data_IF_985970662266
#
_entry.id   IF_985970662266
#
_cell.length_a   1.000
_cell.length_b   1.000
_cell.length_c   1.000
_cell.angle_alpha   90.00
_cell.angle_beta   90.00
_cell.angle_gamma   90.00
#
_symmetry.space_group_name_H-M   'P 1'
#
loop_
_entity.id
_entity.type
_entity.pdbx_description
1 polymer ?
#
# COMPACT_ATOMS: atom_id res chain seq x y z
N UNK A 1 20.50 -24.87 -57.27
CA UNK A 1 20.75 -24.93 -55.60
C UNK A 1 21.00 -23.02 -55.39
N UNK A 2 20.34 -22.61 -55.55
CA UNK A 2 20.91 -21.23 -54.61
C UNK A 2 20.97 -20.83 -53.42
N UNK A 3 21.35 -20.94 -52.17
CA UNK A 3 20.79 -20.92 -50.93
C UNK A 3 20.78 -19.18 -50.42
N UNK A 4 19.24 -19.20 -49.54
CA UNK A 4 19.26 -18.06 -48.96
C UNK A 4 19.31 -18.21 -47.67
N UNK A 5 19.75 -17.42 -46.93
CA UNK A 5 20.39 -17.13 -45.51
C UNK A 5 19.07 -16.83 -44.41
N UNK A 6 18.92 -17.64 -43.61
CA UNK A 6 18.22 -18.41 -42.60
C UNK A 6 17.97 -16.81 -41.49
N UNK A 7 16.73 -16.45 -41.61
CA UNK A 7 16.35 -15.11 -40.49
C UNK A 7 16.60 -15.26 -39.29
N UNK A 8 17.10 -14.48 -38.62
CA UNK A 8 18.37 -14.02 -36.92
C UNK A 8 17.09 -14.50 -36.31
N UNK A 9 16.99 -15.43 -35.10
CA UNK A 9 15.75 -15.19 -34.69
C UNK A 9 16.02 -13.73 -33.44
N UNK A 10 16.59 -13.36 -33.26
CA UNK A 10 16.23 -11.73 -32.89
C UNK A 10 15.73 -10.70 -33.30
N UNK A 11 14.32 -11.26 -33.05
CA UNK A 11 13.21 -9.94 -33.25
C UNK A 11 13.49 -8.55 -32.16
N UNK A 12 14.06 -7.72 -33.02
CA UNK A 12 14.12 -6.11 -32.22
C UNK A 12 12.47 -6.00 -31.69
N UNK A 13 12.54 -6.16 -30.45
CA UNK A 13 11.48 -5.88 -29.20
C UNK A 13 11.53 -4.65 -29.75
N UNK A 14 10.29 -4.23 -30.80
CA UNK A 14 9.78 -2.31 -29.96
C UNK A 14 9.94 -2.30 -28.73
N UNK A 15 10.73 -1.72 -28.02
CA UNK A 15 10.63 -1.06 -27.04
C UNK A 15 9.80 -0.22 -27.57
N UNK A 16 8.99 0.28 -26.68
CA UNK A 16 7.13 1.05 -26.51
C UNK A 16 7.85 2.26 -26.06
N UNK A 17 8.97 3.02 -27.09
CA UNK A 17 9.85 4.14 -26.39
C UNK A 17 7.83 4.93 -25.78
N UNK A 18 7.56 5.13 -24.88
CA UNK A 18 6.48 5.58 -24.16
C UNK A 18 7.05 7.16 -24.79
N UNK A 19 6.01 7.63 -25.27
CA UNK A 19 6.26 9.29 -25.75
C UNK A 19 6.72 10.21 -24.65
N UNK A 20 7.59 10.64 -24.70
CA UNK A 20 8.61 11.75 -23.25
C UNK A 20 7.30 12.65 -22.79
N UNK A 21 6.48 12.95 -23.79
CA UNK A 21 5.67 14.30 -23.40
C UNK A 21 4.24 13.65 -22.61
N UNK A 22 4.14 12.16 -23.37
CA UNK A 22 2.91 11.71 -22.26
C UNK A 22 3.49 11.44 -20.93
N UNK A 23 4.64 10.75 -20.46
CA UNK A 23 5.13 10.48 -19.73
C UNK A 23 5.59 11.66 -18.73
N UNK A 24 5.78 12.97 -19.34
CA UNK A 24 5.53 14.19 -18.20
C UNK A 24 4.56 14.72 -17.93
N UNK A 25 3.34 14.44 -18.95
CA UNK A 25 1.94 15.21 -18.51
C UNK A 25 1.28 13.93 -17.08
N UNK A 26 2.02 12.56 -17.31
CA UNK A 26 1.83 11.71 -16.04
C UNK A 26 2.58 12.23 -14.98
N UNK A 27 3.61 12.74 -14.99
CA UNK A 27 4.49 12.44 -13.82
C UNK A 27 4.21 13.90 -13.31
N UNK A 28 3.38 14.72 -14.24
CA UNK A 28 3.14 16.52 -13.50
C UNK A 28 1.64 15.89 -12.85
N UNK A 29 0.40 14.99 -13.33
CA UNK A 29 -0.60 14.62 -12.90
C UNK A 29 -0.58 14.46 -11.47
N UNK A 30 0.52 13.35 -11.27
CA UNK A 30 0.82 12.23 -10.11
C UNK A 30 1.63 13.57 -8.52
N UNK A 31 1.93 14.20 -9.17
CA UNK A 31 2.95 15.02 -8.00
C UNK A 31 1.94 16.55 -8.27
N UNK A 32 1.08 16.63 -8.73
CA UNK A 32 0.07 17.72 -8.66
C UNK A 32 -0.81 17.29 -7.80
N UNK A 33 -1.71 15.66 -8.18
CA UNK A 33 -2.51 14.79 -7.37
C UNK A 33 -2.06 15.04 -5.77
N UNK A 34 -0.50 13.90 -5.74
CA UNK A 34 -0.10 13.96 -4.00
C UNK A 34 -0.30 15.31 -3.76
N UNK A 35 0.42 16.15 -3.86
CA UNK A 35 0.37 17.82 -3.66
C UNK A 35 -0.92 17.85 -2.23
N UNK A 36 -1.79 18.31 -3.86
CA UNK A 36 -3.66 18.80 -3.57
C UNK A 36 -3.89 17.84 -1.95
N UNK A 37 -3.70 16.24 -2.02
CA UNK A 37 -3.69 15.42 -0.97
C UNK A 37 -2.98 15.51 0.13
N UNK A 38 -1.88 15.66 0.27
CA UNK A 38 -1.06 16.43 1.23
C UNK A 38 -1.67 17.54 1.90
N UNK A 39 -1.87 18.85 1.01
CA UNK A 39 -2.79 19.93 1.51
C UNK A 39 -4.35 19.75 2.21
N UNK A 40 -4.73 18.75 1.75
CA UNK A 40 -6.08 18.05 2.29
C UNK A 40 -6.07 17.80 3.70
N UNK A 41 -4.80 17.04 3.84
CA UNK A 41 -4.65 16.18 4.97
C UNK A 41 -4.16 17.27 6.16
N UNK A 42 -3.22 17.77 5.31
CA UNK A 42 -2.85 19.27 6.65
C UNK A 42 -3.68 20.49 7.14
N UNK A 43 -5.10 20.42 5.71
CA UNK A 43 -5.44 21.54 6.31
C UNK A 43 -6.99 21.55 6.98
N UNK A 44 -7.51 20.02 7.07
CA UNK A 44 -8.30 20.08 7.40
C UNK A 44 -8.12 19.86 9.46
N UNK A 45 -6.74 20.11 9.68
CA UNK A 45 -6.89 20.49 11.05
C UNK A 45 -6.14 22.02 11.43
N UNK A 46 -6.30 22.58 12.54
CA UNK A 46 -5.65 23.57 12.59
C UNK A 46 -3.88 23.10 12.79
N UNK A 47 -3.36 24.49 13.52
CA UNK A 47 -1.79 24.51 13.42
C UNK A 47 -1.32 23.67 14.77
N UNK A 48 -2.05 23.69 15.71
CA UNK A 48 -2.40 23.22 17.05
C UNK A 48 -1.65 21.30 16.77
N UNK A 49 -3.68 20.55 16.49
CA UNK A 49 -3.47 19.63 15.70
C UNK A 49 -2.13 19.02 14.59
N UNK A 50 -1.85 20.13 14.00
CA UNK A 50 -0.60 19.89 12.74
C UNK A 50 0.92 19.61 13.43
N UNK A 51 0.83 19.95 14.37
CA UNK A 51 2.40 20.11 15.38
C UNK A 51 2.03 19.03 16.57
N UNK A 52 1.21 18.59 16.94
CA UNK A 52 0.78 17.54 18.03
C UNK A 52 1.33 16.08 17.32
N UNK A 53 1.49 15.39 18.33
CA UNK A 53 1.76 13.82 18.69
C UNK A 53 0.40 13.44 18.72
N UNK A 54 -0.26 12.77 17.86
CA UNK A 54 -1.61 12.00 18.37
C UNK A 54 -1.22 10.35 18.51
N UNK A 55 0.25 9.86 18.21
CA UNK A 55 0.23 8.49 18.93
C UNK A 55 1.84 8.63 18.85
N UNK A 56 2.53 8.00 19.55
CA UNK A 56 4.12 7.23 20.01
C UNK A 56 4.32 6.65 18.38
N UNK A 57 3.48 6.16 18.31
CA UNK A 57 3.59 5.46 16.88
C UNK A 57 3.97 6.01 15.40
N UNK A 58 3.52 7.52 15.52
CA UNK A 58 2.91 8.40 14.40
C UNK A 58 4.01 9.74 14.80
N UNK A 59 4.56 10.33 13.16
CA UNK A 59 4.51 11.57 13.11
C UNK A 59 3.69 12.87 13.44
N UNK A 60 4.22 13.84 14.43
CA UNK A 60 2.96 14.63 13.84
C UNK A 60 2.93 15.50 12.29
N UNK A 61 2.11 15.62 11.51
CA UNK A 61 1.44 15.56 10.47
C UNK A 61 2.84 16.78 9.77
N UNK A 62 2.63 18.09 10.47
CA UNK A 62 3.91 18.93 10.00
C UNK A 62 5.38 18.01 9.83
N UNK A 63 5.71 16.96 10.40
CA UNK A 63 6.73 16.18 10.09
C UNK A 63 6.66 15.84 8.69
N UNK A 64 5.69 15.21 8.38
CA UNK A 64 5.34 14.42 7.62
C UNK A 64 5.53 15.47 6.09
N UNK A 65 4.76 16.71 6.32
CA UNK A 65 4.89 17.28 4.97
C UNK A 65 6.17 17.92 5.38
N UNK A 66 7.15 18.29 6.03
CA UNK A 66 8.14 18.68 5.36
C UNK A 66 8.82 17.69 5.18
N UNK A 67 8.66 16.72 5.73
CA UNK A 67 10.19 15.45 5.39
C UNK A 67 9.40 14.86 3.41
N UNK A 68 8.49 15.13 3.53
CA UNK A 68 7.83 15.03 1.25
C UNK A 68 8.66 16.06 0.75
N UNK A 69 8.93 17.25 1.58
CA UNK A 69 9.18 18.29 0.46
C UNK A 69 10.94 18.47 1.00
N UNK A 70 11.48 17.97 2.04
CA UNK A 70 12.94 18.02 2.25
C UNK A 70 13.10 16.30 0.61
N UNK A 71 12.48 15.16 1.02
CA UNK A 71 12.38 13.97 -0.02
C UNK A 71 12.14 14.48 -1.73
N UNK A 72 11.63 15.18 -1.92
CA UNK A 72 11.53 15.70 -2.88
C UNK A 72 12.51 16.81 -3.41
N UNK A 73 13.03 17.61 -2.86
CA UNK A 73 14.24 18.26 -2.66
C UNK A 73 15.23 17.15 -3.20
N UNK A 74 15.83 16.42 -2.25
CA UNK A 74 16.88 15.35 -2.48
C UNK A 74 17.11 14.50 -3.63
N UNK A 75 16.09 14.41 -4.16
CA UNK A 75 15.55 13.16 -5.46
C UNK A 75 15.65 14.46 -7.08
N UNK A 76 14.88 15.04 -6.48
CA UNK A 76 14.28 16.41 -8.01
C UNK A 76 15.48 17.47 -8.16
N UNK A 77 15.57 18.01 -6.94
CA UNK A 77 16.88 19.42 -7.46
C UNK A 77 17.48 19.09 -7.06
N UNK A 78 18.30 18.23 -6.02
CA UNK A 78 19.83 17.63 -5.76
C UNK A 78 20.07 16.51 -7.08
N UNK A 79 19.20 15.36 -7.02
CA UNK A 79 19.56 14.13 -7.49
C UNK A 79 19.47 14.19 -9.06
N UNK A 80 18.77 14.70 -9.66
CA UNK A 80 18.64 15.07 -10.77
C UNK A 80 18.86 16.25 -11.71
N UNK A 81 18.49 17.26 -10.76
CA UNK A 81 18.98 19.03 -11.44
C UNK A 81 21.00 19.03 -11.08
N UNK A 82 21.00 18.21 -10.11
CA UNK A 82 22.68 18.83 -9.63
C UNK A 82 22.68 20.32 -8.56
N UNK A 83 21.26 20.78 -8.51
CA UNK A 83 21.32 22.01 -7.62
C UNK A 83 21.64 21.58 -5.90
N UNK A 84 22.07 23.02 -5.11
CA UNK A 84 22.61 22.86 -3.90
C UNK A 84 21.17 23.18 -2.84
N UNK A 85 21.22 22.11 -2.02
CA UNK A 85 20.97 21.99 -0.83
C UNK A 85 20.12 23.63 -0.45
N UNK A 86 18.74 23.83 -0.44
CA UNK A 86 18.10 24.85 -0.25
C UNK A 86 18.18 25.31 1.25
N UNK A 87 18.01 24.25 1.82
CA UNK A 87 18.55 24.22 3.47
C UNK A 87 18.78 23.69 4.01
N UNK A 88 20.38 23.24 3.98
CA UNK A 88 21.17 21.93 4.39
C UNK A 88 20.78 21.99 6.14
N UNK A 89 20.56 22.70 6.83
CA UNK A 89 20.46 22.93 8.00
C UNK A 89 19.21 22.03 8.37
N UNK A 90 17.98 21.59 8.07
CA UNK A 90 17.03 21.20 7.78
C UNK A 90 17.30 19.17 7.76
N UNK A 91 18.22 18.92 6.69
CA UNK A 91 18.21 17.53 6.24
C UNK A 91 18.27 16.47 7.66
N UNK A 92 18.47 16.99 8.36
CA UNK A 92 19.02 15.51 9.99
C UNK A 92 17.44 15.40 10.46
N UNK A 93 16.56 16.30 10.34
CA UNK A 93 15.43 16.66 11.13
C UNK A 93 14.92 15.79 10.48
N UNK A 94 14.79 15.96 9.23
CA UNK A 94 13.76 15.25 8.45
C UNK A 94 14.11 13.55 7.97
N UNK A 95 15.74 13.22 8.35
CA UNK A 95 15.39 11.93 8.40
C UNK A 95 14.64 11.17 9.11
N UNK A 96 14.26 9.80 7.99
CA UNK A 96 13.51 8.74 8.88
C UNK A 96 14.46 7.72 9.56
N UNK A 97 15.86 7.71 9.48
CA UNK A 97 16.62 6.64 9.86
C UNK A 97 17.42 7.10 11.37
N UNK A 98 17.54 8.37 11.60
CA UNK A 98 18.12 9.12 12.03
C UNK A 98 17.57 9.71 13.74
N UNK A 99 15.92 9.90 13.10
CA UNK A 99 14.99 10.52 14.12
C UNK A 99 14.03 9.10 14.65
N UNK A 100 13.46 8.00 15.32
CA UNK A 100 12.40 7.37 15.87
C UNK A 100 11.53 7.97 15.94
N UNK A 101 10.28 8.05 15.47
CA UNK A 101 8.51 8.69 15.13
C UNK A 101 8.25 8.95 16.53
N UNK A 102 8.48 8.22 17.81
CA UNK A 102 8.12 8.70 19.28
C UNK A 102 9.02 10.30 19.50
N UNK A 103 10.55 10.52 18.97
CA UNK A 103 10.70 11.27 19.44
C UNK A 103 10.85 12.59 18.80
N UNK A 104 10.50 12.33 17.58
CA UNK A 104 10.26 13.57 16.37
C UNK A 104 9.72 15.02 17.06
N UNK A 105 8.66 14.76 17.85
CA UNK A 105 7.89 16.41 18.69
C UNK A 105 8.75 17.07 19.66
N UNK A 106 9.99 16.22 19.75
CA UNK A 106 11.19 17.17 20.54
C UNK A 106 11.87 17.94 19.44
N UNK A 107 12.35 17.54 18.49
CA UNK A 107 13.62 18.30 16.71
C UNK A 107 12.62 19.85 17.50
N UNK A 108 13.52 20.30 16.87
CA UNK A 108 13.29 21.92 16.28
C UNK A 108 12.52 22.14 14.43
N UNK A 109 11.19 21.36 14.88
CA UNK A 109 10.82 21.26 13.68
C UNK A 109 10.34 22.23 12.74
N UNK A 110 10.55 22.66 11.96
CA UNK A 110 9.68 24.27 11.15
C UNK A 110 8.54 24.31 11.85
N UNK A 111 8.00 25.56 11.41
CA UNK A 111 6.51 26.06 12.10
C UNK A 111 5.68 25.98 10.98
N UNK A 112 4.46 25.54 11.25
CA UNK A 112 3.48 25.24 10.40
C UNK A 112 3.49 25.84 8.55
N UNK A 113 3.87 27.31 9.01
CA UNK A 113 3.83 28.50 7.59
C UNK A 113 4.85 28.10 7.10
N UNK A 114 6.29 28.01 7.58
CA UNK A 114 7.56 27.72 7.50
C UNK A 114 7.45 26.10 6.58
N UNK A 115 7.18 24.83 6.53
CA UNK A 115 6.84 24.00 6.56
C UNK A 115 6.13 23.19 4.88
N UNK A 116 5.19 24.84 4.81
CA UNK A 116 4.24 25.32 3.87
C UNK A 116 4.91 25.51 2.89
N UNK A 117 5.65 26.97 3.09
CA UNK A 117 6.38 27.25 2.02
C UNK A 117 7.50 27.15 1.85
N UNK A 118 8.00 25.75 2.12
CA UNK A 118 9.41 25.26 1.63
C UNK A 118 9.00 23.97 0.94
N UNK A 119 7.70 23.69 1.29
CA UNK A 119 7.28 22.33 0.26
C UNK A 119 6.91 23.23 -0.87
N UNK A 120 5.85 24.19 -1.06
CA UNK A 120 5.40 24.73 -2.12
C UNK A 120 6.46 25.43 -2.80
N UNK A 121 7.74 25.95 -2.55
CA UNK A 121 9.17 26.41 -3.24
C UNK A 121 9.90 25.25 -3.83
N UNK A 122 10.06 24.09 -3.10
CA UNK A 122 10.37 22.89 -3.66
C UNK A 122 9.67 22.82 -4.58
N UNK A 123 8.51 22.33 -4.38
CA UNK A 123 7.53 21.70 -5.48
C UNK A 123 7.72 22.60 -6.91
N UNK A 124 7.47 24.39 -7.13
CA UNK A 124 7.73 25.08 -8.06
C UNK A 124 9.27 24.51 -8.58
N UNK A 125 9.92 24.46 -7.73
CA UNK A 125 11.24 24.23 -8.75
C UNK A 125 11.89 23.04 -9.16
N UNK A 126 10.69 21.61 -8.52
CA UNK A 126 10.34 20.35 -9.22
C UNK A 126 9.82 20.67 -10.20
N UNK A 127 8.40 21.23 -10.46
CA UNK A 127 8.20 21.59 -12.11
C UNK A 127 9.11 21.81 -12.83
N UNK A 128 9.33 23.00 -12.63
CA UNK A 128 10.79 23.52 -13.56
C UNK A 128 11.69 22.32 -14.31
N UNK A 129 12.10 21.40 -13.10
CA UNK A 129 12.88 20.44 -13.19
C UNK A 129 12.20 19.28 -14.26
N UNK A 130 10.89 18.85 -13.99
CA UNK A 130 10.18 18.20 -14.94
C UNK A 130 10.25 18.66 -16.44
N UNK A 131 9.92 20.26 -16.41
CA UNK A 131 9.67 20.40 -17.83
C UNK A 131 11.21 20.19 -18.31
N UNK A 132 12.27 20.55 -17.87
CA UNK A 132 13.46 20.98 -18.32
C UNK A 132 14.48 19.50 -18.64
N UNK A 133 13.75 18.61 -17.68
CA UNK A 133 14.90 17.36 -17.79
C UNK A 133 14.92 16.50 -18.85
N UNK A 134 15.24 15.89 -20.04
CA UNK A 134 15.27 14.83 -20.97
C UNK A 134 15.35 13.79 -20.12
N UNK A 135 14.11 13.16 -20.51
CA UNK A 135 13.52 11.52 -19.99
C UNK A 135 14.64 10.49 -20.64
N UNK A 136 15.65 10.42 -20.67
CA UNK A 136 16.92 9.61 -22.02
C UNK A 136 16.97 8.21 -20.54
N UNK A 137 17.89 7.88 -20.93
CA UNK A 137 18.91 6.55 -20.11
C UNK A 137 19.18 6.60 -19.53
N UNK A 138 19.45 7.83 -18.68
CA UNK A 138 19.76 7.53 -17.56
C UNK A 138 19.29 6.91 -16.58
N UNK A 139 19.71 6.04 -15.09
CA UNK A 139 18.50 5.09 -14.89
C UNK A 139 17.71 5.98 -13.79
N UNK A 140 18.19 6.99 -12.77
CA UNK A 140 17.61 7.78 -12.27
C UNK A 140 15.82 8.56 -13.12
N UNK A 141 16.14 8.84 -14.70
CA UNK A 141 14.88 9.59 -15.05
C UNK A 141 14.29 9.01 -16.13
N UNK A 142 14.89 7.47 -16.46
CA UNK A 142 14.39 6.62 -17.37
C UNK A 142 12.92 6.84 -17.28
N UNK A 143 12.11 6.83 -18.42
CA UNK A 143 10.74 7.08 -18.12
C UNK A 143 9.65 7.76 -17.03
N UNK A 144 10.99 8.59 -16.48
CA UNK A 144 10.39 9.30 -15.76
C UNK A 144 10.23 8.63 -14.02
N UNK A 145 10.99 7.81 -13.71
CA UNK A 145 11.06 7.10 -12.51
C UNK A 145 10.90 7.47 -11.62
N UNK A 146 12.05 8.55 -11.26
CA UNK A 146 12.29 9.45 -10.24
C UNK A 146 11.19 10.41 -9.95
N UNK A 147 10.47 10.87 -10.76
CA UNK A 147 9.27 11.55 -10.56
C UNK A 147 7.87 10.69 -10.51
N UNK A 148 7.79 9.74 -10.83
CA UNK A 148 6.97 8.74 -9.95
C UNK A 148 7.26 7.80 -9.24
N UNK A 149 8.71 7.81 -8.39
CA UNK A 149 8.91 7.74 -7.63
C UNK A 149 8.67 8.64 -6.10
N UNK A 150 8.75 9.91 -6.58
CA UNK A 150 8.34 10.75 -5.37
C UNK A 150 7.26 11.10 -5.54
N UNK A 151 6.45 11.12 -6.53
CA UNK A 151 5.22 10.96 -6.24
C UNK A 151 4.06 9.87 -5.49
N UNK A 152 4.80 8.77 -5.81
CA UNK A 152 4.53 7.27 -4.83
C UNK A 152 4.91 7.73 -3.67
N UNK A 153 6.54 7.99 -3.32
CA UNK A 153 6.70 8.44 -1.77
C UNK A 153 5.23 9.26 -0.87
N UNK A 154 5.25 10.69 -1.77
CA UNK A 154 4.39 11.32 -0.93
C UNK A 154 3.06 10.64 -0.91
N UNK A 155 2.68 9.90 -1.18
CA UNK A 155 1.11 9.39 -1.19
C UNK A 155 0.98 7.97 -0.32
N UNK A 156 2.68 7.53 -0.19
CA UNK A 156 2.86 6.60 0.96
C UNK A 156 2.57 7.37 2.32
N UNK A 157 3.16 8.88 2.28
CA UNK A 157 3.37 9.24 3.46
C UNK A 157 2.24 9.89 3.51
N UNK A 158 1.05 10.28 2.82
CA UNK A 158 -0.80 10.66 2.63
C UNK A 158 -1.35 9.62 3.23
N UNK A 159 -1.08 8.43 2.94
CA UNK A 159 -1.31 7.10 3.84
C UNK A 159 -1.14 7.09 5.08
N UNK A 160 0.05 7.73 5.73
CA UNK A 160 0.77 7.45 6.97
C UNK A 160 -0.09 8.70 7.69
N UNK A 161 -0.21 9.96 7.00
CA UNK A 161 -0.83 10.94 7.78
C UNK A 161 -2.34 10.78 7.85
N UNK A 162 -3.18 9.70 7.06
CA UNK A 162 -3.99 8.93 6.82
C UNK A 162 -4.06 8.55 8.16
N UNK A 163 -3.46 7.77 8.31
CA UNK A 163 -3.42 6.82 9.51
C UNK A 163 -3.42 8.28 11.07
N UNK A 164 -2.46 8.67 10.90
CA UNK A 164 -2.60 9.55 12.16
C UNK A 164 -3.78 10.62 12.30
N UNK A 165 -4.79 11.00 11.07
CA UNK A 165 -6.15 11.16 11.16
C UNK A 165 -6.73 10.13 11.89
N UNK A 166 -6.88 8.80 11.73
CA UNK A 166 -7.70 8.05 12.19
C UNK A 166 -7.70 7.85 13.85
N UNK A 167 -5.87 7.87 14.31
CA UNK A 167 -5.57 7.86 15.91
C UNK A 167 -5.82 9.14 16.37
N UNK A 168 -5.76 10.31 15.48
CA UNK A 168 -6.51 11.60 16.48
C UNK A 168 -7.27 11.48 17.17
N UNK A 169 -7.81 12.12 18.82
CA UNK A 169 -8.72 12.14 19.04
C UNK A 169 -9.65 13.36 18.83
N UNK A 170 -10.80 13.29 19.21
CA UNK A 170 -11.84 13.87 19.25
C UNK A 170 -12.54 14.40 17.49
N UNK A 171 -12.90 15.54 17.29
CA UNK A 171 -13.88 15.35 16.23
C UNK A 171 -13.75 14.92 14.59
N UNK A 172 -14.58 14.37 14.05
CA UNK A 172 -14.65 14.10 12.41
C UNK A 172 -14.38 15.71 11.93
N UNK A 173 -12.84 15.64 10.91
CA UNK A 173 -12.20 16.54 10.77
C UNK A 173 -12.26 15.99 8.70
N UNK A 174 -12.40 15.14 8.42
CA UNK A 174 -12.23 14.44 7.42
C UNK A 174 -14.15 13.78 6.89
N UNK A 175 -14.43 13.96 5.73
CA UNK A 175 -15.69 13.44 5.42
C UNK A 175 -15.26 12.90 3.31
N UNK A 176 -16.10 12.09 3.05
CA UNK A 176 -16.23 11.00 2.09
C UNK A 176 -17.55 10.71 1.86
N UNK A 177 -18.06 10.54 0.95
CA UNK A 177 -19.04 9.64 0.10
C UNK A 177 -19.07 8.41 0.31
N UNK A 178 -20.48 7.47 0.39
CA UNK A 178 -20.16 6.17 0.83
C UNK A 178 -19.73 5.34 -0.30
N UNK A 179 -19.36 4.17 -0.15
CA UNK A 179 -19.26 3.38 -1.04
C UNK A 179 -20.11 2.62 -1.53
N UNK A 180 -19.95 2.22 -2.91
CA UNK A 180 -21.22 1.21 -3.75
C UNK A 180 -21.46 -0.13 -2.72
N UNK A 181 -22.39 -0.02 -2.65
CA UNK A 181 -22.88 -1.81 -1.70
C UNK A 181 -22.49 -2.69 -3.70
N UNK A 182 -22.43 -4.15 -2.45
CA UNK A 182 -22.02 -5.27 -3.75
C UNK A 182 -23.91 -5.28 -4.61
N UNK A 183 -23.82 -5.94 -5.88
CA UNK A 183 -24.74 -6.40 -6.50
C UNK A 183 -24.48 -7.47 -7.03
N UNK A 184 -25.93 -7.84 -7.59
CA UNK A 184 -25.88 -8.90 -7.85
C UNK A 184 -26.04 -10.10 -6.87
N UNK A 185 -25.62 -11.45 -7.64
CA UNK A 185 -25.64 -12.88 -6.84
C UNK A 185 -24.84 -13.17 -5.90
N UNK A 186 -24.95 -14.05 -4.92
CA UNK A 186 -23.90 -14.20 -4.12
C UNK A 186 -23.18 -15.09 -4.71
N UNK A 187 -21.55 -14.45 -4.07
CA UNK A 187 -20.54 -15.00 -4.48
C UNK A 187 -20.14 -16.46 -3.75
N UNK A 188 -19.16 -17.29 -4.51
CA UNK A 188 -18.83 -18.72 -3.96
C UNK A 188 -17.72 -17.73 -2.79
N UNK A 189 -17.76 -18.52 -1.89
CA UNK A 189 -17.45 -18.28 -0.59
C UNK A 189 -15.46 -18.28 -0.60
N UNK A 190 -14.85 -18.82 -1.29
CA UNK A 190 -14.04 -19.48 -1.86
C UNK A 190 -13.80 -19.48 -3.76
N UNK A 191 -12.47 -19.21 -4.04
CA UNK A 191 -12.00 -19.72 -5.46
C UNK A 191 -11.07 -20.22 -5.65
N UNK A 192 -10.99 -21.42 -6.36
CA UNK A 192 -9.61 -22.12 -6.98
C UNK A 192 -8.68 -21.48 -8.01
N UNK A 193 -7.39 -21.53 -7.58
CA UNK A 193 -6.54 -20.78 -8.28
C UNK A 193 -5.59 -22.30 -9.04
N UNK A 194 -5.72 -22.20 -10.13
CA UNK A 194 -4.85 -23.46 -10.65
C UNK A 194 -3.26 -23.67 -10.45
N UNK A 195 -2.57 -25.06 -10.27
CA UNK A 195 -1.89 -25.14 -9.63
C UNK A 195 -0.77 -24.84 -10.93
N UNK A 196 0.96 -24.65 -10.96
CA UNK A 196 1.70 -24.27 -12.46
C UNK A 196 2.32 -22.78 -12.20
N UNK A 197 2.92 -22.82 -12.66
CA UNK A 197 3.94 -21.69 -13.20
C UNK A 197 3.14 -20.17 -13.57
N UNK A 198 3.47 -19.19 -12.94
CA UNK A 198 3.13 -17.75 -13.21
C UNK A 198 4.50 -16.36 -13.00
N UNK A 199 4.43 -15.26 -14.02
CA UNK A 199 4.92 -14.87 -13.92
C UNK A 199 5.16 -13.66 -12.44
N UNK A 200 6.10 -14.02 -11.45
CA UNK A 200 6.05 -13.12 -10.24
C UNK A 200 7.10 -11.73 -10.33
N UNK A 201 6.28 -10.63 -10.01
CA UNK A 201 7.49 -9.25 -9.89
C UNK A 201 7.06 -8.95 -11.38
N UNK A 202 7.68 -7.55 -11.60
CA UNK A 202 7.67 -6.63 -13.03
C UNK A 202 9.41 -6.55 -13.30
N UNK A 203 9.50 -6.70 -14.46
CA UNK A 203 10.45 -5.38 -15.41
C UNK A 203 10.09 -4.84 -15.89
N UNK A 204 9.02 -4.11 -16.80
CA UNK A 204 8.51 -3.61 -17.09
C UNK A 204 7.94 -2.64 -16.77
N UNK A 205 7.09 -2.62 -15.34
CA UNK A 205 6.83 -0.99 -15.47
C UNK A 205 7.27 0.11 -14.66
N UNK A 206 7.63 1.07 -15.27
CA UNK A 206 8.35 2.24 -15.36
C UNK A 206 8.67 2.64 -13.95
N UNK A 207 7.53 2.74 -13.33
CA UNK A 207 7.58 2.70 -11.71
C UNK A 207 7.68 1.86 -10.80
N UNK A 208 7.67 0.94 -11.19
CA UNK A 208 8.39 -0.11 -10.09
C UNK A 208 9.06 -0.09 -9.46
N UNK A 209 8.95 -0.10 -7.92
CA UNK A 209 10.20 -0.08 -7.00
C UNK A 209 11.17 -1.51 -6.98
N UNK A 210 12.63 -1.14 -6.82
CA UNK A 210 13.27 -1.88 -6.46
C UNK A 210 12.99 -3.62 -6.00
N UNK A 211 11.91 -3.38 -4.93
CA UNK A 211 11.35 -4.83 -4.00
C UNK A 211 11.01 -5.82 -4.85
N UNK A 212 9.51 -5.20 -6.09
CA UNK A 212 9.06 -5.60 -7.28
C UNK A 212 9.99 -6.32 -8.27
N UNK A 213 10.86 -6.59 -8.34
CA UNK A 213 12.03 -6.40 -9.52
C UNK A 213 13.02 -7.66 -9.51
N UNK A 214 13.44 -8.11 -10.53
CA UNK A 214 13.13 -8.78 -11.48
C UNK A 214 11.42 -9.62 -11.71
N UNK A 215 11.17 -9.18 -12.81
CA UNK A 215 9.91 -10.19 -12.53
C UNK A 215 10.67 -11.90 -12.85
N UNK A 216 10.15 -12.71 -12.30
CA UNK A 216 10.94 -13.98 -12.27
C UNK A 216 9.65 -14.80 -11.98
N UNK A 217 9.54 -16.24 -12.90
CA UNK A 217 8.95 -17.17 -13.04
C UNK A 217 9.10 -18.23 -11.63
N UNK A 218 8.05 -18.51 -11.01
CA UNK A 218 7.52 -18.96 -9.67
C UNK A 218 6.24 -20.31 -9.69
N UNK A 219 6.68 -21.55 -9.84
CA UNK A 219 5.95 -22.64 -9.76
C UNK A 219 4.85 -22.51 -8.54
N UNK A 220 3.65 -22.61 -8.29
CA UNK A 220 2.50 -22.70 -7.16
C UNK A 220 1.49 -23.58 -6.89
N UNK A 221 1.45 -24.21 -6.19
CA UNK A 221 0.71 -25.38 -6.14
C UNK A 221 -0.66 -24.71 -6.79
N UNK A 222 -1.79 -26.10 -6.69
CA UNK A 222 -3.19 -25.18 -6.76
C UNK A 222 -3.84 -25.16 -5.45
N UNK A 223 -4.53 -24.14 -4.91
CA UNK A 223 -4.82 -23.52 -3.58
C UNK A 223 -6.49 -23.29 -3.50
N UNK A 224 -6.90 -22.63 -2.96
CA UNK A 224 -8.36 -22.01 -2.77
C UNK A 224 -8.03 -20.70 -1.99
N UNK A 225 -8.51 -19.51 -2.34
CA UNK A 225 -8.72 -18.47 -1.72
C UNK A 225 -9.70 -17.62 -1.33
N UNK A 226 -9.57 -17.12 -0.87
CA UNK A 226 -11.20 -16.21 -0.24
C UNK A 226 -11.69 -15.00 -1.39
N UNK A 227 -12.85 -15.30 -2.07
CA UNK A 227 -13.48 -14.70 -3.01
C UNK A 227 -13.24 -13.02 -2.55
N UNK A 228 -13.36 -12.87 -1.43
CA UNK A 228 -13.00 -11.36 -0.67
C UNK A 228 -12.37 -11.39 0.40
N UNK A 229 -12.15 -9.79 1.03
CA UNK A 229 -11.38 -10.16 2.40
C UNK A 229 -12.28 -10.41 3.72
N UNK A 230 -11.84 -11.05 4.64
CA UNK A 230 -12.43 -11.62 5.63
C UNK A 230 -13.27 -10.27 6.38
N UNK A 231 -14.64 -10.46 6.51
CA UNK A 231 -15.25 -9.11 6.84
C UNK A 231 -15.29 -9.10 8.34
N UNK A 232 -15.88 -7.84 8.70
CA UNK A 232 -16.20 -7.60 10.46
C UNK A 232 -17.17 -8.40 10.64
N UNK A 233 -18.29 -8.76 9.85
CA UNK A 233 -19.43 -10.05 10.38
C UNK A 233 -18.54 -11.35 10.32
N UNK A 234 -17.69 -11.70 10.07
CA UNK A 234 -16.72 -13.09 9.74
C UNK A 234 -15.74 -13.06 11.03
N UNK A 235 -15.00 -11.83 11.24
CA UNK A 235 -14.16 -11.63 12.43
C UNK A 235 -15.02 -12.02 13.47
N UNK A 236 -16.42 -11.17 13.92
CA UNK A 236 -17.19 -11.16 14.77
C UNK A 236 -17.31 -12.89 15.72
N UNK A 237 -17.63 -13.69 14.50
CA UNK A 237 -17.82 -15.38 14.92
C UNK A 237 -16.57 -15.03 15.73
N UNK A 238 -15.63 -15.00 15.06
CA UNK A 238 -14.05 -15.39 15.74
C UNK A 238 -13.87 -14.68 16.92
N UNK A 239 -14.41 -13.76 17.56
CA UNK A 239 -14.12 -13.28 18.62
C UNK A 239 -15.46 -13.97 19.73
N UNK A 240 -16.47 -13.88 19.25
CA UNK A 240 -17.69 -14.61 19.58
C UNK A 240 -17.51 -16.18 20.31
N UNK A 241 -16.81 -16.49 19.48
CA UNK A 241 -16.08 -18.47 19.59
C UNK A 241 -14.86 -18.46 20.15
N UNK A 242 -14.47 -17.52 21.16
CA UNK A 242 -13.11 -17.22 22.24
C UNK A 242 -12.12 -16.87 21.71
N UNK A 243 -11.79 -16.81 20.53
CA UNK A 243 -10.64 -16.46 19.57
C UNK A 243 -9.28 -15.84 20.28
N UNK A 244 -9.75 -14.97 21.11
CA UNK A 244 -8.75 -13.87 21.58
C UNK A 244 -8.59 -14.77 23.11
N UNK A 245 -9.25 -16.33 23.44
CA UNK A 245 -9.15 -16.59 24.90
C UNK A 245 -8.31 -17.54 24.38
N UNK A 246 -8.19 -18.51 23.48
CA UNK A 246 -7.82 -19.56 23.15
C UNK A 246 -6.26 -19.86 22.78
N UNK A 247 -5.33 -20.33 23.51
CA UNK A 247 -4.29 -19.62 22.83
C UNK A 247 -3.80 -20.85 21.85
N UNK A 248 -4.67 -21.61 21.30
CA UNK A 248 -4.45 -22.90 20.37
C UNK A 248 -4.20 -22.27 18.88
N UNK A 249 -4.99 -21.08 19.04
CA UNK A 249 -5.10 -20.22 17.64
C UNK A 249 -3.74 -19.84 17.55
N UNK A 250 -2.86 -19.04 18.26
CA UNK A 250 -2.10 -18.03 18.54
C UNK A 250 -0.99 -18.41 18.29
N UNK A 251 0.63 -17.88 17.57
CA UNK A 251 1.73 -18.52 17.79
C UNK A 251 2.09 -17.87 19.36
N UNK A 252 3.48 -18.47 19.30
CA UNK A 252 3.88 -17.72 20.89
C UNK A 252 4.00 -16.14 21.27
N UNK A 253 4.55 -15.96 20.21
CA UNK A 253 4.55 -13.90 19.97
C UNK A 253 3.39 -13.70 20.01
N UNK A 254 2.58 -14.37 19.07
CA UNK A 254 1.15 -13.69 18.56
C UNK A 254 0.33 -13.91 20.39
N UNK A 255 0.22 -14.43 20.94
CA UNK A 255 -0.23 -14.45 22.06
C UNK A 255 0.19 -14.11 23.34
N UNK A 256 1.67 -13.89 23.61
CA UNK A 256 2.09 -12.74 24.12
C UNK A 256 2.15 -11.39 23.86
N UNK A 257 1.87 -10.65 22.88
CA UNK A 257 1.19 -9.37 22.30
C UNK A 257 -0.52 -9.48 23.19
N UNK A 258 -1.39 -10.11 22.31
CA UNK A 258 -2.56 -10.30 22.88
C UNK A 258 -2.64 -10.15 24.71
N UNK A 259 -1.82 -11.01 25.48
CA UNK A 259 -2.36 -11.42 26.73
C UNK A 259 -1.66 -9.76 27.50
N UNK A 260 0.08 -8.93 27.04
CA UNK A 260 0.55 -8.27 27.43
C UNK A 260 -0.65 -7.26 27.00
N UNK A 261 -0.79 -6.91 26.26
CA UNK A 261 -1.96 -5.75 25.49
C UNK A 261 -4.00 -5.87 26.17
N UNK A 262 -4.01 -6.53 26.61
CA UNK A 262 -5.66 -6.96 26.98
C UNK A 262 -6.20 -7.25 25.66
N UNK A 263 -5.51 -7.41 24.32
CA UNK A 263 -6.55 -7.38 23.15
C UNK A 263 -7.62 -8.42 23.00
N UNK A 264 -8.85 -7.97 22.77
CA UNK A 264 -10.27 -8.50 22.67
C UNK A 264 -11.16 -8.51 21.24
N UNK A 265 -9.94 -7.76 20.15
CA UNK A 265 -11.15 -7.02 19.01
C UNK A 265 -10.09 -6.19 18.03
N UNK A 266 -10.53 -6.03 16.75
CA UNK A 266 -9.43 -5.03 16.53
C UNK A 266 -9.69 -3.60 17.06
N UNK A 267 -8.15 -3.15 16.45
CA UNK A 267 -7.77 -2.06 17.49
C UNK A 267 -9.02 -0.64 17.45
N UNK A 268 -10.10 -0.50 17.03
CA UNK A 268 -10.69 0.55 17.32
C UNK A 268 -12.27 0.20 17.51
N UNK A 269 -12.37 -0.92 17.66
CA UNK A 269 -13.96 -1.61 17.90
C UNK A 269 -14.09 -1.62 19.52
N UNK A 270 -14.74 -1.49 20.14
CA UNK A 270 -15.60 -1.61 21.09
C UNK A 270 -16.55 -1.91 22.04
N UNK A 271 -17.33 -2.30 22.86
CA UNK A 271 -18.84 -3.09 22.88
C UNK A 271 -19.20 -1.81 23.98
N UNK A 272 -20.33 -1.65 23.10
CA UNK A 272 -21.37 -0.95 24.26
C UNK A 272 -22.62 -1.27 24.41
N UNK A 273 -23.74 -1.37 25.35
CA UNK A 273 -25.09 -1.95 25.17
C UNK A 273 -24.81 -3.06 24.48
N UNK A 274 -24.16 -4.22 24.71
CA UNK A 274 -23.84 -5.42 24.23
C UNK A 274 -24.04 -5.64 22.11
N UNK A 275 -23.75 -4.14 21.96
CA UNK A 275 -23.37 -3.93 20.20
C UNK A 275 -21.89 -3.53 20.12
N UNK A 276 -21.42 -4.30 18.92
CA UNK A 276 -20.21 -3.88 18.72
C UNK A 276 -19.95 -2.18 17.82
N UNK A 277 -19.62 -1.38 18.09
CA UNK A 277 -19.09 0.23 17.89
C UNK A 277 -17.54 -0.24 17.42
N UNK A 278 -17.37 0.72 16.39
CA UNK A 278 -15.90 1.17 15.91
C UNK A 278 -16.08 3.07 15.72
N UNK A 279 -14.44 2.90 15.83
CA UNK A 279 -14.28 4.59 15.87
C UNK A 279 -13.31 4.43 14.53
N UNK A 280 -13.84 5.32 13.40
CA UNK A 280 -13.52 5.60 12.10
C UNK A 280 -13.49 7.18 11.80
N UNK A 281 -11.95 7.63 11.88
CA UNK A 281 -11.89 9.12 11.96
C UNK A 281 -12.57 9.90 12.37
N UNK A 282 -13.05 9.88 13.75
CA UNK A 282 -13.75 10.28 14.88
C UNK A 282 -15.11 10.31 14.73
N UNK A 283 -15.68 9.29 13.79
CA UNK A 283 -17.27 9.09 14.02
C UNK A 283 -17.09 7.92 14.61
N UNK A 284 -17.89 7.72 15.42
CA UNK A 284 -18.45 6.36 16.63
C UNK A 284 -19.54 5.93 15.53
N UNK A 285 -19.80 4.57 14.93
CA UNK A 285 -20.70 3.43 14.19
C UNK A 285 -20.73 2.25 14.62
N UNK A 286 -21.65 1.73 14.50
CA UNK A 286 -21.99 0.30 14.64
C UNK A 286 -21.10 -0.32 13.44
N UNK A 287 -20.21 -1.36 13.99
CA UNK A 287 -19.80 -2.06 13.21
C UNK A 287 -20.19 -3.09 11.89
N UNK A 288 -20.09 -2.23 10.60
CA UNK A 288 -20.81 -2.87 9.47
C UNK A 288 -20.43 -4.33 9.44
N UNK A 289 -20.79 -5.52 9.26
CA UNK A 289 -20.60 -6.70 8.99
C UNK A 289 -20.25 -6.87 7.88
N UNK A 290 -20.58 -6.41 6.71
CA UNK A 290 -20.33 -6.79 5.48
C UNK A 290 -18.81 -6.01 4.95
N UNK A 291 -18.54 -5.10 5.35
CA UNK A 291 -17.12 -4.47 5.46
C UNK A 291 -15.80 -5.70 5.47
N UNK A 292 -14.95 -5.39 5.09
CA UNK A 292 -13.84 -6.04 5.05
C UNK A 292 -12.95 -5.94 6.79
N UNK A 293 -12.53 -6.62 7.37
CA UNK A 293 -12.47 -6.15 8.92
C UNK A 293 -10.71 -5.58 8.85
N UNK A 294 -10.73 -4.24 9.41
CA UNK A 294 -9.92 -3.40 9.61
C UNK A 294 -8.94 -3.43 10.57
N UNK A 295 -7.89 -2.83 11.10
CA UNK A 295 -6.95 -2.37 12.57
C UNK A 295 -6.82 -3.83 12.97
N UNK A 296 -6.31 -5.19 12.18
CA UNK A 296 -5.45 -6.28 12.80
C UNK A 296 -4.50 -6.50 12.48
N UNK A 297 -3.78 -6.90 13.52
CA UNK A 297 -2.07 -7.34 13.28
C UNK A 297 -2.38 -8.48 12.54
N UNK A 298 -0.70 -8.94 12.35
CA UNK A 298 -0.12 -10.04 11.35
C UNK A 298 -0.63 -11.64 12.63
N UNK A 299 -0.48 -11.27 13.42
CA UNK A 299 -1.09 -12.77 14.61
C UNK A 299 -2.12 -12.75 14.76
N UNK A 300 -3.42 -11.27 14.73
CA UNK A 300 -4.62 -11.80 14.94
C UNK A 300 -5.02 -12.40 13.61
N UNK A 301 -4.39 -11.56 11.91
CA UNK A 301 -5.11 -12.27 10.90
C UNK A 301 -4.53 -13.94 10.74
N UNK A 302 -3.15 -14.39 11.46
CA UNK A 302 -2.94 -15.95 11.32
C UNK A 302 -3.91 -16.33 12.57
N UNK A 303 -4.18 -16.03 13.39
CA UNK A 303 -5.05 -16.57 14.66
C UNK A 303 -6.40 -16.77 13.86
N UNK A 304 -7.02 -16.13 13.12
CA UNK A 304 -8.42 -15.91 12.86
C UNK A 304 -8.17 -17.18 11.91
N UNK A 305 -7.30 -17.06 10.69
CA UNK A 305 -6.79 -18.42 9.74
C UNK A 305 -7.10 -19.40 10.12
N UNK A 306 -5.82 -19.54 11.33
CA UNK A 306 -6.17 -21.01 12.28
C UNK A 306 -7.29 -21.42 12.64
N UNK A 307 -8.09 -20.36 12.85
CA UNK A 307 -9.64 -21.08 13.80
C UNK A 307 -10.39 -21.50 12.34
N UNK A 308 -10.51 -20.55 11.38
CA UNK A 308 -11.28 -21.30 10.59
C UNK A 308 -10.60 -22.04 9.40
N UNK A 309 -9.82 -22.70 10.15
CA UNK A 309 -9.23 -24.24 9.56
C UNK A 309 -8.36 -23.85 8.17
N UNK A 310 -7.91 -23.05 8.36
CA UNK A 310 -7.46 -22.48 7.04
C UNK A 310 -5.84 -21.76 7.35
N UNK A 311 -5.37 -20.80 6.46
CA UNK A 311 -3.94 -20.35 6.26
C UNK A 311 -4.12 -18.71 5.90
N UNK A 312 -2.97 -17.64 6.12
CA UNK A 312 -2.78 -16.99 5.37
C UNK A 312 -1.88 -17.37 3.74
N UNK A 313 -2.83 -16.54 2.73
CA UNK A 313 -2.03 -16.93 1.37
C UNK A 313 -0.51 -16.36 1.53
N UNK A 314 0.71 -16.71 0.97
CA UNK A 314 2.14 -16.29 0.68
C UNK A 314 1.90 -15.28 -0.99
N UNK A 315 2.73 -14.54 -0.24
CA UNK A 315 2.34 -13.16 -1.16
C UNK A 315 2.54 -13.65 -2.45
N UNK A 316 3.57 -14.73 -2.95
CA UNK A 316 3.23 -15.71 -4.05
C UNK A 316 1.94 -16.32 -4.74
N UNK A 317 1.67 -16.71 -3.81
CA UNK A 317 -0.12 -16.66 -3.97
C UNK A 317 -1.04 -15.88 -4.18
N UNK A 318 -0.74 -14.50 -3.52
CA UNK A 318 -1.46 -13.62 -3.51
C UNK A 318 -1.47 -12.81 -4.91
N UNK A 319 -0.30 -13.00 -5.31
CA UNK A 319 -0.11 -12.48 -6.53
C UNK A 319 -0.77 -12.93 -7.30
N UNK A 320 -0.61 -13.99 -7.88
CA UNK A 320 -0.36 -15.35 -8.70
C UNK A 320 -2.41 -15.10 -8.78
N UNK A 321 -3.00 -15.38 -7.89
CA UNK A 321 -4.65 -14.76 -7.83
C UNK A 321 -4.44 -13.77 -8.43
N UNK A 322 -3.93 -12.51 -8.14
CA UNK A 322 -4.43 -11.61 -8.23
C UNK A 322 -4.24 -11.21 -10.05
N UNK A 323 -2.74 -11.84 -10.65
CA UNK A 323 -2.33 -11.23 -11.81
C UNK A 323 -2.60 -12.26 -12.87
N UNK A 324 -2.57 -13.31 -12.52
CA UNK A 324 -2.62 -14.62 -13.28
C UNK A 324 -3.91 -14.70 -14.08
N UNK A 325 -3.84 -15.27 -15.32
CA UNK A 325 -4.87 -15.64 -16.31
C UNK A 325 -4.29 -16.73 -16.85
N UNK A 326 -5.14 -17.82 -16.15
CA UNK A 326 -5.17 -19.25 -16.37
C UNK A 326 -5.61 -19.40 -18.17
N UNK A 327 -5.88 -18.43 -18.71
CA UNK A 327 -6.69 -18.85 -20.20
C UNK A 327 -5.90 -18.40 -21.05
N UNK A 328 -5.10 -17.39 -20.51
CA UNK A 328 -3.28 -17.19 -21.73
C UNK A 328 -2.12 -17.44 -21.01
N UNK A 329 -2.05 -17.88 -19.88
CA UNK A 329 -0.85 -17.75 -19.23
C UNK A 329 0.06 -16.88 -18.81
N UNK A 330 -0.67 -15.79 -19.21
CA UNK A 330 0.39 -14.04 -18.73
C UNK A 330 0.01 -13.74 -17.61
N UNK A 331 0.99 -13.21 -16.72
CA UNK A 331 0.67 -12.20 -15.61
C UNK A 331 0.04 -10.83 -16.03
N UNK A 332 -1.04 -10.53 -15.98
CA UNK A 332 -1.81 -9.11 -16.21
C UNK A 332 -1.11 -7.95 -15.16
N UNK A 333 -1.33 -6.87 -15.36
CA UNK A 333 -0.84 -5.69 -14.67
C UNK A 333 -1.75 -5.43 -13.56
N UNK A 334 -3.21 -5.35 -13.43
CA UNK A 334 -4.02 -5.73 -12.15
C UNK A 334 -5.07 -6.91 -12.64
N UNK A 335 -5.82 -7.08 -11.25
CA UNK A 335 -6.71 -8.50 -11.71
C UNK A 335 -7.47 -8.02 -13.15
N UNK A 336 -7.86 -7.15 -13.30
CA UNK A 336 -9.11 -6.77 -14.39
C UNK A 336 -8.49 -6.91 -15.88
N UNK A 337 -6.68 -6.56 -16.10
CA UNK A 337 -6.35 -6.41 -17.27
C UNK A 337 -5.45 -5.23 -16.91
N UNK A 338 -4.59 -4.86 -18.26
CA UNK A 338 -3.37 -3.86 -18.11
C UNK A 338 -3.63 -2.59 -18.31
N UNK A 339 -5.15 -2.21 -18.27
CA UNK A 339 -5.68 -0.74 -18.01
C UNK A 339 -5.32 -0.42 -16.19
N UNK A 340 -5.48 1.33 -16.46
CA UNK A 340 -5.18 1.71 -14.90
C UNK A 340 -6.61 2.16 -14.15
N UNK A 341 -6.56 1.95 -12.95
CA UNK A 341 -7.54 1.82 -11.69
C UNK A 341 -8.44 2.91 -12.40
N UNK A 342 -9.44 2.36 -12.50
CA UNK A 342 -11.11 3.48 -12.67
C UNK A 342 -11.94 2.98 -10.89
N UNK A 343 -12.91 4.09 -11.09
CA UNK A 343 -13.68 4.00 -9.85
C UNK A 343 -14.79 3.00 -9.98
N UNK A 344 -14.65 1.98 -10.94
CA UNK A 344 -15.01 0.72 -11.47
C UNK A 344 -14.76 -0.08 -10.87
N UNK A 345 -13.18 -0.18 -10.74
CA UNK A 345 -12.50 -1.27 -10.56
C UNK A 345 -11.95 -1.27 -9.68
N UNK A 346 -11.55 -0.67 -8.66
CA UNK A 346 -11.29 -0.68 -6.98
C UNK A 346 -12.00 0.61 -6.33
N UNK A 347 -11.39 0.32 -4.81
CA UNK A 347 -11.68 1.47 -4.11
C UNK A 347 -10.70 2.19 -3.32
N UNK A 348 -9.71 3.36 -4.07
CA UNK A 348 -8.81 3.39 -3.82
C UNK A 348 -8.54 4.64 -3.85
N UNK A 349 -7.45 6.03 -3.49
CA UNK A 349 -7.03 7.15 -3.56
C UNK A 349 -8.32 8.20 -2.28
N UNK A 350 -8.50 7.58 -1.21
CA UNK A 350 -9.24 7.80 -0.09
C UNK A 350 -10.69 8.14 -0.10
N UNK A 351 -11.58 7.71 -1.34
CA UNK A 351 -12.35 8.58 -1.72
C UNK A 351 -14.00 7.98 -0.89
N UNK A 352 -13.80 6.68 0.39
CA UNK A 352 -14.63 6.80 0.99
C UNK A 352 -14.32 6.94 2.49
N UNK A 353 -12.99 7.00 2.61
CA UNK A 353 -12.95 6.70 3.85
C UNK A 353 -12.40 5.74 4.46
N UNK A 354 -13.31 4.18 4.19
CA UNK A 354 -13.69 3.40 4.70
C UNK A 354 -13.68 2.21 3.35
N UNK A 355 -13.30 0.54 3.57
CA UNK A 355 -13.31 -0.06 2.89
C UNK A 355 -14.61 -0.08 2.06
N UNK A 356 -14.84 -0.74 0.91
CA UNK A 356 -15.83 -0.86 0.43
C UNK A 356 -16.52 -2.41 0.77
N UNK A 357 -18.08 -2.66 1.24
CA UNK A 357 -18.65 -4.09 1.28
C UNK A 357 -17.92 -4.87 0.32
N UNK A 358 -17.82 -5.88 1.38
CA UNK A 358 -17.16 -7.62 0.25
C UNK A 358 -18.32 -7.29 -1.05
N UNK A 359 -17.37 -7.97 -2.69
CA UNK A 359 -18.50 -7.98 -3.70
C UNK A 359 -18.59 -6.79 -4.55
N UNK A 360 -18.32 -5.56 -3.61
CA UNK A 360 -18.87 -4.21 -4.36
C UNK A 360 -18.22 -3.76 -5.98
N UNK A 361 -16.83 -4.24 -6.08
CA UNK A 361 -16.21 -4.20 -7.36
C UNK A 361 -16.04 -5.75 -8.49
N UNK A 362 -17.63 -5.45 -8.69
CA UNK A 362 -17.49 -6.47 -10.21
C UNK A 362 -16.69 -6.22 -11.10
N UNK A 363 -16.26 -5.75 -11.38
CA UNK A 363 -15.73 -5.49 -12.61
C UNK A 363 -13.93 -5.52 -12.21
N UNK A 364 -13.88 -5.06 -10.70
CA UNK A 364 -12.39 -5.38 -10.36
C UNK A 364 -11.48 -6.46 -9.77
N UNK A 365 -12.55 -7.77 -10.55
CA UNK A 365 -12.16 -9.29 -10.37
C UNK A 365 -10.93 -9.75 -10.94
N UNK A 366 -10.28 -11.06 -10.42
CA UNK A 366 -9.37 -11.45 -11.39
C UNK A 366 -9.84 -12.47 -12.54
N UNK A 367 -9.31 -13.07 -12.72
CA UNK A 367 -9.77 -14.43 -13.64
C UNK A 367 -10.09 -15.78 -12.95
N UNK A 368 -9.55 -15.33 -11.68
CA UNK A 368 -9.72 -16.79 -10.73
C UNK A 368 -11.23 -16.22 -10.36
N UNK A 369 -11.58 -15.20 -10.59
CA UNK A 369 -13.12 -14.80 -9.83
C UNK A 369 -12.78 -13.97 -8.11
N UNK A 370 -11.59 -13.87 -7.96
CA UNK A 370 -11.27 -13.18 -6.61
C UNK A 370 -10.92 -11.50 -6.63
N UNK A 371 -12.52 -11.40 -5.90
CA UNK A 371 -12.15 -9.98 -6.07
C UNK A 371 -11.65 -8.73 -4.82
N UNK A 372 -11.48 -7.49 -5.16
CA UNK A 372 -11.02 -6.70 -4.16
C UNK A 372 -10.09 -7.09 -3.61
N UNK A 373 -8.71 -7.70 -4.71
CA UNK A 373 -7.82 -8.00 -4.55
C UNK A 373 -6.71 -6.34 -4.74
N UNK A 374 -7.20 -5.28 -5.19
CA UNK A 374 -6.46 -4.03 -5.40
C UNK A 374 -7.55 -3.14 -4.45
N UNK A 375 -6.90 -2.51 -3.88
CA UNK A 375 -7.81 -1.46 -2.38
C UNK A 375 -8.56 -2.28 -1.90
N UNK A 376 -9.09 -1.37 -0.82
CA UNK A 376 -10.13 -1.99 0.56
C UNK A 376 -8.83 -1.63 1.44
N UNK A 377 -8.30 -2.97 1.70
CA UNK A 377 -7.61 -3.08 2.85
C UNK A 377 -5.84 -3.32 2.55
N UNK A 378 -4.89 -3.27 2.98
CA UNK A 378 -4.01 -4.42 2.84
C UNK A 378 -3.84 -5.46 3.31
N UNK A 379 -3.72 -6.61 2.45
CA UNK A 379 -4.11 -7.81 2.78
C UNK A 379 -2.51 -8.56 3.75
N UNK A 380 -2.57 -9.00 4.44
CA UNK A 380 -1.79 -9.59 5.10
C UNK A 380 -1.42 -11.03 4.95
N UNK A 381 -0.21 -11.19 4.15
CA UNK A 381 0.49 -12.28 3.61
C UNK A 381 1.30 -13.84 4.63
N UNK A 382 1.50 -14.69 5.01
CA UNK A 382 2.61 -15.63 5.25
C UNK A 382 3.75 -15.09 5.09
N UNK A 383 4.02 -14.19 4.05
CA UNK A 383 5.53 -14.09 3.77
C UNK A 383 6.41 -13.33 4.53
N UNK A 384 7.78 -13.65 5.05
CA UNK A 384 8.97 -12.47 5.09
C UNK A 384 8.92 -11.60 4.53
N UNK A 385 9.34 -10.25 4.81
CA UNK A 385 10.01 -9.35 3.31
C UNK A 385 10.94 -9.80 2.91
N UNK A 386 11.38 -10.34 1.91
CA UNK A 386 12.51 -10.93 0.95
C UNK A 386 13.16 -10.70 -0.29
N UNK A 387 14.56 -10.21 -0.40
CA UNK A 387 14.56 -10.26 -1.57
C UNK A 387 13.81 -11.07 -3.22
N UNK A 388 13.61 -10.85 -4.11
CA UNK A 388 13.02 -11.19 -5.28
C UNK A 388 14.80 -12.00 -5.72
N UNK A 389 14.48 -13.23 -6.74
CA UNK A 389 15.92 -13.35 -7.07
C UNK A 389 16.33 -12.38 -8.39
N UNK A 390 17.59 -12.47 -8.19
CA UNK A 390 17.96 -11.15 -9.08
C UNK A 390 18.21 -9.61 -8.22
N UNK A 391 17.45 -9.33 -7.50
CA UNK A 391 17.14 -8.16 -6.50
C UNK A 391 18.16 -7.00 -6.91
N UNK A 392 17.78 -6.05 -6.83
CA UNK A 392 19.51 -4.91 -6.91
C UNK A 392 18.52 -3.76 -6.51
N UNK A 393 19.46 -2.95 -5.44
CA UNK A 393 18.47 -1.70 -4.40
C UNK A 393 18.54 -0.67 -5.74
N UNK A 394 17.53 0.06 -5.20
CA UNK A 394 17.69 0.97 -6.45
C UNK A 394 16.20 2.46 -6.45
N UNK A 395 16.95 4.11 -6.61
CA UNK A 395 17.95 4.32 -6.40
C UNK A 395 19.03 4.09 -5.22
N UNK A 396 18.33 3.84 -3.84
CA UNK A 396 19.15 3.62 -2.63
C UNK A 396 18.49 2.60 -1.83
N UNK A 397 19.55 1.86 -1.07
CA UNK A 397 19.28 1.01 -0.17
C UNK A 397 18.48 0.77 0.72
N UNK A 398 18.52 1.93 1.71
CA UNK A 398 17.12 2.09 2.74
C UNK A 398 16.00 2.38 2.36
N UNK A 399 15.39 2.11 0.99
CA UNK A 399 13.87 1.91 0.33
C UNK A 399 13.83 0.47 0.94
N UNK A 400 14.62 -0.64 0.66
CA UNK A 400 13.58 -1.83 0.79
C UNK A 400 14.67 -2.56 1.56
N UNK A 401 16.36 -2.41 1.71
CA UNK A 401 17.08 -3.62 1.65
C UNK A 401 17.29 -3.80 3.20
N UNK A 402 17.55 -2.54 3.99
CA UNK A 402 17.35 -2.55 5.39
C UNK A 402 16.14 -3.15 6.09
N UNK A 403 15.21 -3.59 5.42
CA UNK A 403 14.14 -4.25 5.70
C UNK A 403 13.76 -5.83 5.83
N UNK A 404 14.65 -6.14 4.87
CA UNK A 404 14.81 -7.45 4.33
C UNK A 404 14.82 -8.30 5.44
N UNK A 405 13.94 -9.53 6.12
CA UNK A 405 14.52 -10.31 6.87
C UNK A 405 13.26 -11.14 7.91
N UNK A 406 13.05 -12.15 8.78
CA UNK A 406 12.22 -12.57 9.26
C UNK A 406 11.18 -11.43 9.78
N UNK A 407 11.57 -9.94 10.63
CA UNK A 407 10.80 -9.05 11.51
C UNK A 407 9.42 -8.62 10.45
N UNK A 408 9.94 -7.95 9.15
CA UNK A 408 8.71 -7.76 8.73
C UNK A 408 7.90 -9.22 8.02
N UNK A 409 6.51 -8.59 7.65
CA UNK A 409 5.60 -9.17 6.78
C UNK A 409 5.31 -8.48 6.01
N UNK A 410 4.82 -9.29 5.05
CA UNK A 410 3.99 -8.62 3.97
C UNK A 410 3.35 -8.20 3.76
N UNK A 411 2.29 -7.35 2.99
CA UNK A 411 0.90 -7.00 2.81
C UNK A 411 0.82 -6.79 1.40
N UNK A 412 -0.10 -7.07 0.51
CA UNK A 412 -0.22 -6.86 -0.69
C UNK A 412 -1.64 -6.04 -0.66
N UNK A 413 -2.17 -5.49 -2.26
CA UNK A 413 -3.02 -5.38 -2.78
C UNK A 413 -3.44 -3.58 -2.79
N UNK A 414 -3.05 -3.03 -1.41
CA UNK A 414 -3.02 -1.68 -1.58
C UNK A 414 -4.64 -1.33 -0.95
N UNK A 415 -4.32 -0.16 0.62
CA UNK A 415 -5.56 -0.13 1.13
C UNK A 415 -6.79 1.46 0.31
N UNK A 416 -7.95 1.17 0.51
CA UNK A 416 -8.82 2.32 0.16
C UNK A 416 -7.92 3.47 0.35
N UNK A 417 -7.02 3.82 1.21
CA UNK A 417 -5.99 4.80 1.42
C UNK A 417 -4.68 4.96 0.12
N UNK A 418 -4.75 4.03 -0.48
CA UNK A 418 -3.62 3.99 -1.30
C UNK A 418 -3.85 4.92 -2.61
N UNK A 419 -3.29 5.27 -3.01
CA UNK A 419 -3.13 6.09 -4.57
C UNK A 419 -3.05 4.72 -5.68
N UNK A 420 -3.55 5.58 -6.85
CA UNK A 420 -3.20 4.45 -7.88
C UNK A 420 -2.44 4.61 -7.98
N UNK A 421 -1.05 5.26 -8.12
CA UNK A 421 0.03 5.71 -8.35
C UNK A 421 1.25 5.28 -7.49
N UNK A 422 0.76 4.45 -6.32
CA UNK A 422 1.46 3.68 -5.08
C UNK A 422 0.77 2.47 -5.63
N UNK A 423 0.09 1.90 -6.06
CA UNK A 423 -1.09 0.37 -5.56
C UNK A 423 -0.84 -0.12 -7.44
N UNK A 424 -0.44 -1.75 -7.35
CA UNK A 424 0.38 -2.45 -8.44
C UNK A 424 -0.36 -3.88 -7.88
N UNK A 425 -0.67 -4.76 -8.88
CA UNK A 425 -0.44 -6.17 -8.68
C UNK A 425 1.00 -6.93 -8.07
N UNK A 426 1.80 -5.78 -8.34
CA UNK A 426 3.10 -6.19 -7.88
C UNK A 426 3.54 -5.35 -6.14
N UNK A 427 2.87 -4.21 -6.15
CA UNK A 427 3.58 -3.66 -4.78
C UNK A 427 3.33 -4.31 -3.76
N UNK A 428 4.63 -4.70 -3.07
CA UNK A 428 4.96 -4.69 -1.76
C UNK A 428 4.98 -3.93 -0.65
N UNK A 429 4.08 -3.99 0.32
CA UNK A 429 4.30 -3.20 1.44
C UNK A 429 4.70 -4.46 2.45
N UNK A 430 5.37 -3.68 3.18
CA UNK A 430 5.82 -4.64 4.57
C UNK A 430 5.57 -3.69 6.04
N UNK A 431 5.42 -4.38 7.03
CA UNK A 431 5.35 -4.08 8.38
C UNK A 431 5.85 -5.09 9.66
N UNK A 432 6.23 -4.53 10.64
CA UNK A 432 5.92 -5.71 11.75
C UNK A 432 4.79 -6.08 12.19
N UNK A 433 4.70 -7.65 12.36
CA UNK A 433 3.76 -8.50 12.53
C UNK A 433 2.70 -7.57 13.86
N UNK A 434 3.22 -6.77 14.34
CA UNK A 434 2.47 -6.29 16.03
C UNK A 434 1.79 -4.81 15.17
N UNK A 435 2.20 -4.47 14.31
CA UNK A 435 1.45 -3.40 14.24
C UNK A 435 -0.21 -3.23 13.42
N UNK A 436 -0.72 -2.94 13.72
CA UNK A 436 -2.37 -3.12 13.59
C UNK A 436 -2.94 -1.42 13.58
N UNK A 437 -2.52 -0.30 13.51
CA UNK A 437 -2.77 1.21 13.30
C UNK A 437 -2.75 1.46 11.57
N UNK A 438 -2.03 0.36 10.66
CA UNK A 438 -2.16 0.54 9.49
C UNK A 438 -3.53 0.01 9.15
N UNK A 439 -4.27 0.54 7.93
CA UNK A 439 -5.00 -0.13 7.10
C UNK A 439 -5.11 -1.25 6.60
N UNK A 440 -4.92 -2.30 7.68
CA UNK A 440 -4.82 -4.00 7.45
C UNK A 440 -5.70 -4.56 7.54
N UNK A 441 -6.37 -5.47 6.68
CA UNK A 441 -7.20 -6.84 6.81
C UNK A 441 -6.46 -7.74 6.10
N UNK A 442 -7.12 -8.98 5.86
CA UNK A 442 -6.71 -9.32 5.25
C UNK A 442 -7.52 -10.86 5.01
N UNK A 443 -7.15 -11.80 3.89
CA UNK A 443 -8.17 -12.80 3.41
C UNK A 443 -7.29 -14.47 3.39
N UNK A 444 -8.16 -15.41 3.94
CA UNK A 444 -7.81 -17.02 3.84
C UNK A 444 -7.39 -17.70 2.87
N UNK A 445 -6.64 -18.22 2.72
CA UNK A 445 -6.25 -19.56 2.17
C UNK A 445 -6.35 -21.04 2.28
N UNK A 446 -6.31 -22.20 1.12
CA UNK A 446 -6.06 -23.51 1.65
C UNK A 446 -5.50 -24.12 0.61
N UNK A 447 -4.98 -25.14 0.91
CA UNK A 447 -4.41 -26.23 -0.58
C UNK A 447 -5.61 -26.89 -1.05
N UNK A 448 -5.72 -26.95 -2.15
CA UNK A 448 -6.25 -27.61 -3.02
C UNK A 448 -7.07 -29.01 -3.05
#
# INVERSE_FOLDING_TARGET
MTDSPAPSPYGRHRTDVQDPEALRERALAALLTARERTGLLTDSVDDHELTAQHSPLMSPLVWDLAHIGNQEELWLLRGVAGREAMRPEIDGLYDAFEHPRATRPSLPLLAPAEARSYAAEVRGRALDVLESTPLGDRPLVRSGFVFGMIAQHEQQHDETMLITHQLRSGPAVLTAPEPPRATGAALPTEVLVPGGPFTMGTSTEPWALDNERPAHRREVPGFFVDTAPVTCGAYRAFIEDGGYDERRWWTGEGWAMVREHGLSAPLFWHRDAGQWLRRRFGVTEPVPADEPVLHVSWYEADAYARWAGRRLPTEAEWEKAARHDPGSGRSRRYPWGDEDPTPEHANLGQRHLRPAPAGAYAAGRAPSGAGQLIGDVWEWTSSDFLPYPGFAPFPYREYSEVFFGPEHKVLRGGSFAVDAVACRGTFRNWDLPVRRQIFSGFRTARDA
#
